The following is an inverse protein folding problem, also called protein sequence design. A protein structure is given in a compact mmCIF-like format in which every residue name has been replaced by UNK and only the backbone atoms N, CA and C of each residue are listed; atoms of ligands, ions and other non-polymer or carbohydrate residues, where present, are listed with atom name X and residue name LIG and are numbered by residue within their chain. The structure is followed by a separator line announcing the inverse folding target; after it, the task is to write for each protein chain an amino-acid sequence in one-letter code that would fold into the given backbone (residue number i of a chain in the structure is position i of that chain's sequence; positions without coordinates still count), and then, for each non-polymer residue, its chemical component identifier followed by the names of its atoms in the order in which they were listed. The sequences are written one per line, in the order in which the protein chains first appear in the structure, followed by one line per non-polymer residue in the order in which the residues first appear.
data_IF_389152267367
#
_entry.id   IF_389152267367
#
_cell.length_a   1.000
_cell.length_b   1.000
_cell.length_c   1.000
_cell.angle_alpha   90.00
_cell.angle_beta   90.00
_cell.angle_gamma   90.00
#
_symmetry.space_group_name_H-M   'P 1'
#
loop_
_entity.id
_entity.type
_entity.pdbx_description
1 polymer ?
#
# COMPACT_ATOMS: atom_id res chain seq x y z
N UNK A 1 -6.37 15.15 -33.28
CA UNK A 1 -5.31 14.33 -33.21
C UNK A 1 -5.10 14.42 -31.49
N UNK A 2 -5.25 13.82 -30.67
CA UNK A 2 -5.35 14.65 -29.20
C UNK A 2 -3.28 14.74 -29.06
N UNK A 3 -2.67 15.90 -28.69
CA UNK A 3 -1.20 16.06 -29.08
C UNK A 3 -0.74 15.64 -27.28
N UNK A 4 -1.50 14.80 -26.72
CA UNK A 4 -1.63 14.55 -25.19
C UNK A 4 0.49 13.92 -25.07
N UNK A 5 1.13 14.32 -24.02
CA UNK A 5 2.41 13.71 -24.07
C UNK A 5 2.18 12.17 -23.93
N UNK A 6 3.28 11.64 -24.31
CA UNK A 6 3.15 10.06 -23.85
C UNK A 6 4.19 9.40 -23.17
N UNK A 7 3.65 8.74 -21.83
CA UNK A 7 4.95 7.87 -21.64
C UNK A 7 5.80 6.68 -22.34
N UNK A 8 7.35 7.23 -22.51
CA UNK A 8 7.89 6.63 -23.51
C UNK A 8 8.47 5.33 -22.70
N UNK A 9 8.27 4.32 -22.91
CA UNK A 9 8.62 2.68 -22.07
C UNK A 9 9.91 2.63 -22.93
N UNK A 10 10.68 2.57 -21.42
CA UNK A 10 12.06 2.17 -21.88
C UNK A 10 12.51 0.74 -21.40
N UNK A 11 13.91 0.45 -20.77
CA UNK A 11 14.11 -0.66 -20.19
C UNK A 11 14.21 -0.49 -18.83
N UNK A 12 14.36 0.95 -18.58
CA UNK A 12 13.97 1.29 -17.16
C UNK A 12 13.22 0.74 -16.66
N UNK A 13 11.45 0.62 -17.36
CA UNK A 13 10.25 0.27 -17.25
C UNK A 13 10.14 -1.17 -17.25
N UNK A 14 9.88 -1.86 -16.26
CA UNK A 14 10.04 -3.53 -16.19
C UNK A 14 8.13 -3.53 -16.14
N UNK A 15 8.33 -5.02 -16.48
CA UNK A 15 6.74 -5.29 -16.34
C UNK A 15 6.66 -6.19 -15.58
N UNK A 16 5.74 -6.91 -14.70
CA UNK A 16 5.02 -8.09 -14.19
C UNK A 16 5.15 -9.09 -15.33
N UNK A 17 4.36 -10.35 -15.19
CA UNK A 17 4.47 -11.58 -16.07
C UNK A 17 2.56 -11.21 -16.30
N UNK A 18 1.83 -10.71 -15.84
CA UNK A 18 0.77 -10.25 -16.27
C UNK A 18 0.18 -9.35 -16.32
N UNK A 19 1.38 -8.08 -16.53
CA UNK A 19 1.08 -6.87 -17.18
C UNK A 19 0.24 -7.04 -18.97
N UNK A 20 0.46 -7.76 -19.41
CA UNK A 20 -0.54 -8.36 -20.50
C UNK A 20 -1.72 -8.71 -20.41
N UNK A 21 -1.94 -9.40 -19.48
CA UNK A 21 -3.32 -9.79 -19.12
C UNK A 21 -3.83 -8.82 -19.20
N UNK A 22 -3.36 -7.81 -18.26
CA UNK A 22 -4.20 -6.82 -17.46
C UNK A 22 -4.34 -5.87 -18.27
N UNK A 23 -3.32 -5.61 -19.20
CA UNK A 23 -3.50 -4.56 -20.62
C UNK A 23 -4.95 -5.40 -21.36
N UNK A 24 -5.25 -6.35 -21.84
CA UNK A 24 -5.76 -7.41 -22.76
C UNK A 24 -6.87 -7.38 -21.96
N UNK A 25 -7.67 -7.19 -21.05
CA UNK A 25 -8.68 -7.31 -19.48
C UNK A 25 -9.33 -5.87 -19.69
N UNK A 26 -8.83 -5.02 -20.17
CA UNK A 26 -9.01 -3.85 -20.44
C UNK A 26 -8.70 -2.31 -19.22
N UNK A 27 -7.27 -2.30 -18.84
CA UNK A 27 -6.46 -1.74 -18.18
C UNK A 27 -6.71 -0.51 -18.56
N UNK A 28 -7.36 0.78 -18.21
CA UNK A 28 -7.65 2.25 -18.77
C UNK A 28 -6.69 2.56 -18.30
N UNK A 29 -5.90 2.61 -16.98
CA UNK A 29 -5.04 3.74 -16.13
C UNK A 29 -3.76 3.01 -15.70
N UNK A 30 -2.40 3.28 -15.99
CA UNK A 30 -1.88 2.83 -15.18
C UNK A 30 -0.44 3.93 -14.30
N UNK A 31 0.27 3.56 -13.51
CA UNK A 31 1.10 4.58 -12.62
C UNK A 31 2.30 3.33 -12.55
N UNK A 32 3.41 4.05 -12.03
CA UNK A 32 4.68 3.03 -12.20
C UNK A 32 5.08 3.00 -10.73
N UNK A 33 4.91 1.78 -10.04
CA UNK A 33 5.56 1.58 -8.69
C UNK A 33 6.53 0.59 -8.65
N UNK A 34 7.52 0.56 -7.89
CA UNK A 34 9.35 -0.03 -8.37
C UNK A 34 9.41 -0.43 -9.54
N UNK A 35 9.54 0.65 -10.24
CA UNK A 35 9.74 0.65 -11.95
C UNK A 35 9.27 -0.09 -12.53
N UNK A 36 7.85 -0.61 -12.21
CA UNK A 36 6.92 -1.57 -13.12
C UNK A 36 5.53 -0.95 -13.42
N UNK A 37 4.95 -0.88 -14.21
CA UNK A 37 3.49 -0.74 -14.22
C UNK A 37 2.40 -1.10 -13.55
N UNK A 38 2.25 -0.60 -12.91
CA UNK A 38 0.83 -0.96 -11.84
C UNK A 38 -0.59 -0.52 -11.99
N UNK A 39 -1.92 -1.12 -13.21
CA UNK A 39 -2.75 -0.40 -13.11
C UNK A 39 -3.38 -0.15 -11.61
N UNK A 40 -4.42 1.42 -12.28
CA UNK A 40 -5.19 2.02 -11.15
C UNK A 40 -6.61 2.19 -11.67
N UNK A 41 -6.90 1.59 -12.61
CA UNK A 41 -8.63 1.27 -12.90
C UNK A 41 -8.88 0.89 -14.20
N UNK A 42 -9.82 0.15 -14.11
CA UNK A 42 -10.57 -0.57 -15.95
C UNK A 42 -11.65 0.39 -15.86
N UNK A 43 -12.38 0.83 -15.05
CA UNK A 43 -13.81 1.21 -16.00
C UNK A 43 -13.69 2.69 -15.52
N UNK A 44 -13.94 2.99 -13.59
CA UNK A 44 -13.94 4.25 -13.12
C UNK A 44 -12.87 3.37 -11.60
N UNK A 45 -12.81 4.73 -11.03
CA UNK A 45 -12.05 4.62 -9.98
C UNK A 45 -13.44 3.76 -8.69
N UNK A 46 -14.83 4.67 -9.42
CA UNK A 46 -16.27 4.28 -8.49
C UNK A 46 -16.58 3.08 -8.95
N UNK A 47 -16.69 2.96 -10.21
CA UNK A 47 -17.34 1.28 -10.33
C UNK A 47 -16.23 0.34 -10.31
N UNK A 48 -14.95 0.66 -10.26
CA UNK A 48 -14.28 -0.80 -9.76
C UNK A 48 -14.53 -0.92 -8.33
N UNK A 49 -14.49 0.24 -7.52
CA UNK A 49 -14.57 -0.19 -5.99
C UNK A 49 -15.86 -0.77 -5.66
N UNK A 50 -17.26 -0.39 -6.06
CA UNK A 50 -18.01 -1.17 -6.00
C UNK A 50 -18.35 -2.75 -6.48
N UNK A 51 -17.64 -2.48 -7.41
CA UNK A 51 -17.05 -4.61 -8.12
C UNK A 51 -16.64 -4.35 -6.79
N UNK A 52 -15.55 -4.31 -6.05
CA UNK A 52 -14.92 -4.96 -4.94
C UNK A 52 -15.57 -5.44 -4.26
N UNK A 53 -16.48 -4.80 -3.65
CA UNK A 53 -17.09 -4.59 -2.59
C UNK A 53 -18.46 -5.49 -3.12
N UNK A 54 -18.63 -6.19 -3.79
CA UNK A 54 -20.12 -6.98 -3.88
C UNK A 54 -19.77 -7.78 -4.62
N UNK A 55 -18.01 -8.33 -5.13
CA UNK A 55 -17.77 -9.59 -5.95
C UNK A 55 -16.68 -9.95 -5.61
N UNK A 56 -15.66 -10.23 -6.61
CA UNK A 56 -14.05 -10.53 -6.48
C UNK A 56 -13.47 -9.98 -8.01
N UNK A 57 -12.06 -9.67 -7.05
CA UNK A 57 -11.28 -8.82 -8.41
C UNK A 57 -9.83 -9.83 -8.29
N UNK A 58 -9.15 -9.81 -9.30
CA UNK A 58 -7.69 -10.26 -9.56
C UNK A 58 -6.87 -8.83 -10.19
N UNK A 59 -5.96 -8.81 -9.08
CA UNK A 59 -5.07 -7.75 -9.31
C UNK A 59 -3.94 -8.14 -9.82
N UNK A 60 -2.96 -7.83 -10.83
CA UNK A 60 -2.01 -7.72 -10.21
C UNK A 60 -1.24 -7.08 -9.93
N UNK A 61 -0.87 -7.39 -9.03
CA UNK A 61 0.35 -6.94 -7.73
C UNK A 61 1.80 -7.30 -7.83
N UNK A 62 2.26 -7.77 -8.57
CA UNK A 62 3.38 -8.16 -8.98
C UNK A 62 4.54 -7.21 -8.72
N UNK A 63 4.01 -5.83 -8.90
CA UNK A 63 5.02 -4.51 -9.10
C UNK A 63 5.49 -4.62 -7.32
N UNK A 64 4.79 -5.09 -5.94
CA UNK A 64 5.52 -5.78 -4.95
C UNK A 64 7.09 -6.67 -5.05
N UNK A 65 7.88 -5.94 -4.91
CA UNK A 65 8.83 -6.36 -5.37
C UNK A 65 9.10 -7.57 -4.07
N UNK A 66 9.48 -8.53 -4.22
CA UNK A 66 10.23 -9.27 -2.96
C UNK A 66 11.24 -9.14 -2.86
N UNK A 67 12.21 -8.50 -1.86
CA UNK A 67 13.39 -8.98 -1.55
C UNK A 67 13.77 -9.54 -0.34
N UNK A 68 14.25 -10.67 -0.55
CA UNK A 68 14.72 -11.97 0.04
C UNK A 68 16.72 -11.93 0.64
N UNK A 69 16.27 -12.05 2.03
CA UNK A 69 17.33 -11.84 2.73
C UNK A 69 17.74 -13.42 3.94
N UNK A 70 18.59 -14.31 3.43
CA UNK A 70 18.76 -15.47 3.61
C UNK A 70 20.35 -15.69 4.04
N UNK A 71 20.38 -16.44 5.07
CA UNK A 71 21.63 -16.73 5.62
C UNK A 71 21.40 -16.25 7.06
N UNK A 72 22.72 -16.78 8.25
CA UNK A 72 22.66 -17.20 9.48
C UNK A 72 22.56 -15.70 10.09
N UNK A 73 22.96 -14.68 9.75
CA UNK A 73 22.31 -13.41 10.00
C UNK A 73 20.87 -12.45 9.13
N UNK A 74 20.42 -13.10 8.57
CA UNK A 74 19.54 -12.97 8.28
C UNK A 74 18.35 -12.11 9.38
N UNK A 75 17.70 -13.05 10.41
CA UNK A 75 17.01 -12.07 11.23
C UNK A 75 17.80 -10.94 12.29
N UNK A 76 18.46 -11.02 12.32
CA UNK A 76 19.74 -9.69 12.83
C UNK A 76 19.59 -8.66 11.52
N UNK A 77 19.66 -8.66 10.39
CA UNK A 77 19.61 -7.80 9.41
C UNK A 77 18.15 -7.41 9.61
N UNK A 78 17.11 -8.33 9.14
CA UNK A 78 15.69 -7.55 9.57
C UNK A 78 15.29 -7.03 11.10
N UNK A 79 16.02 -7.41 12.02
CA UNK A 79 15.54 -6.64 13.42
C UNK A 79 16.40 -5.62 13.52
N UNK A 80 17.63 -4.71 12.77
CA UNK A 80 18.29 -4.09 12.41
C UNK A 80 17.73 -3.14 11.73
N UNK A 81 16.99 -3.30 10.47
CA UNK A 81 16.37 -2.26 10.12
C UNK A 81 14.63 -1.93 10.21
N UNK A 82 14.08 -2.77 10.95
CA UNK A 82 12.50 -2.79 11.95
C UNK A 82 12.41 -2.12 13.42
N UNK A 83 11.98 -1.44 13.82
CA UNK A 83 11.71 -1.19 15.17
C UNK A 83 10.87 -2.12 15.75
N UNK A 84 10.14 -3.39 14.92
CA UNK A 84 9.29 -4.09 15.80
C UNK A 84 9.76 -5.41 15.97
N UNK A 85 9.52 -5.97 17.26
CA UNK A 85 10.07 -7.03 17.66
C UNK A 85 9.60 -8.21 16.59
N UNK A 86 10.88 -9.12 16.17
CA UNK A 86 10.67 -10.22 14.98
C UNK A 86 10.51 -11.48 15.70
N UNK A 87 11.20 -11.29 17.16
CA UNK A 87 11.94 -12.72 17.72
C UNK A 87 10.88 -13.71 17.60
N UNK A 88 9.50 -13.44 18.00
CA UNK A 88 8.41 -14.35 18.17
C UNK A 88 7.62 -14.61 16.90
N UNK A 89 7.94 -13.83 16.00
CA UNK A 89 7.23 -14.48 14.46
C UNK A 89 7.46 -15.68 14.06
N UNK A 90 6.19 -16.24 13.82
CA UNK A 90 6.53 -17.65 13.61
C UNK A 90 6.80 -18.08 12.27
N UNK A 91 7.19 -19.61 11.59
CA UNK A 91 7.35 -19.45 9.82
C UNK A 91 6.13 -19.67 9.32
N UNK A 92 5.32 -19.65 10.20
CA UNK A 92 3.93 -19.56 8.99
C UNK A 92 3.07 -18.36 8.79
N UNK A 93 4.04 -17.24 9.46
CA UNK A 93 3.39 -15.74 9.21
C UNK A 93 3.73 -14.42 8.46
N UNK A 94 3.13 -14.09 8.05
CA UNK A 94 2.99 -12.51 7.31
C UNK A 94 2.88 -11.85 8.89
N UNK A 95 3.96 -10.36 8.36
CA UNK A 95 3.94 -9.34 9.58
C UNK A 95 4.37 -7.72 8.77
N UNK A 96 3.35 -6.77 9.24
CA UNK A 96 3.39 -5.69 8.73
C UNK A 96 4.60 -5.02 9.09
N UNK A 97 5.99 -4.29 8.72
CA UNK A 97 7.15 -4.58 9.14
C UNK A 97 7.49 -2.89 8.61
N UNK A 98 7.13 -1.84 9.72
CA UNK A 98 7.82 -0.65 9.74
C UNK A 98 9.76 -0.52 9.35
N UNK A 99 10.08 -0.31 8.41
CA UNK A 99 11.41 0.09 8.11
C UNK A 99 11.61 1.45 8.73
N UNK A 100 12.46 1.35 9.21
CA UNK A 100 13.60 3.01 9.96
C UNK A 100 14.74 3.31 9.56
N UNK A 101 15.33 4.62 9.09
CA UNK A 101 16.52 4.84 9.26
C UNK A 101 16.64 5.15 10.86
N UNK A 102 18.29 5.45 11.34
CA UNK A 102 19.16 5.42 12.75
C UNK A 102 18.38 6.82 13.14
N UNK A 103 17.63 8.07 12.52
CA UNK A 103 16.67 9.39 13.15
C UNK A 103 15.06 8.59 12.80
N UNK A 104 14.75 7.36 12.85
CA UNK A 104 13.10 6.69 12.90
C UNK A 104 12.34 7.08 11.64
N UNK A 105 13.16 7.39 10.48
CA UNK A 105 12.63 8.27 9.33
C UNK A 105 11.78 6.76 8.43
N UNK A 106 10.92 6.72 8.07
CA UNK A 106 10.40 5.32 7.11
C UNK A 106 11.04 5.38 5.69
N UNK A 107 11.94 4.34 5.60
CA UNK A 107 12.41 4.01 4.47
C UNK A 107 11.38 2.88 3.35
N UNK A 108 10.52 2.08 3.94
CA UNK A 108 9.73 1.57 3.38
C UNK A 108 8.19 0.91 4.59
N UNK A 109 7.68 0.05 4.12
CA UNK A 109 6.44 -0.49 5.04
C UNK A 109 5.93 -1.84 4.49
N UNK A 110 6.73 -2.63 4.32
CA UNK A 110 6.74 -3.82 4.44
C UNK A 110 5.87 -5.06 4.56
N UNK A 111 5.13 -5.84 4.43
CA UNK A 111 5.12 -7.02 4.68
C UNK A 111 6.25 -7.99 4.78
N UNK A 112 6.77 -8.26 5.83
CA UNK A 112 7.43 -9.36 6.16
C UNK A 112 7.06 -10.63 6.33
N UNK A 113 7.46 -11.90 5.31
CA UNK A 113 7.19 -12.83 5.63
C UNK A 113 8.37 -13.87 5.93
N UNK A 114 7.82 -14.87 6.79
CA UNK A 114 9.18 -15.88 7.47
C UNK A 114 9.02 -17.03 6.74
N UNK A 115 9.87 -17.33 6.32
CA UNK A 115 10.00 -18.61 5.04
C UNK A 115 10.38 -19.51 5.56
N UNK A 116 11.35 -19.43 6.33
CA UNK A 116 12.26 -20.44 7.17
C UNK A 116 13.37 -19.74 8.79
N UNK A 117 13.74 -20.24 9.25
CA UNK A 117 14.64 -19.87 10.52
C UNK A 117 15.47 -18.70 9.84
N UNK A 118 16.28 -18.89 8.96
CA UNK A 118 17.12 -18.03 8.57
C UNK A 118 16.85 -17.27 6.80
N UNK A 119 15.44 -17.28 7.20
CA UNK A 119 15.23 -16.73 5.32
C UNK A 119 13.69 -15.82 5.51
N UNK A 120 13.99 -15.14 5.15
CA UNK A 120 12.67 -13.98 5.00
C UNK A 120 12.63 -13.56 3.56
N UNK A 121 11.18 -12.98 3.21
CA UNK A 121 10.81 -12.16 1.91
C UNK A 121 10.16 -10.78 3.11
N UNK A 122 10.73 -9.71 2.00
CA UNK A 122 9.90 -8.47 2.35
C UNK A 122 8.96 -8.24 0.94
N UNK A 123 8.11 -8.41 1.23
CA UNK A 123 7.46 -7.67 0.03
C UNK A 123 6.88 -6.25 0.30
N UNK A 124 7.59 -5.38 -0.55
CA UNK A 124 7.88 -3.77 -0.45
C UNK A 124 6.98 -3.24 -1.05
N UNK A 125 6.90 -1.71 -0.73
CA UNK A 125 5.92 -1.06 -1.20
C UNK A 125 6.85 0.02 -2.23
N UNK A 126 6.65 1.09 -2.60
CA UNK A 126 7.52 1.99 -3.71
C UNK A 126 8.93 2.33 -2.85
N UNK A 127 10.04 1.80 -3.22
CA UNK A 127 11.31 2.28 -2.97
C UNK A 127 12.35 0.80 -3.33
N UNK A 128 13.79 1.58 -3.27
CA UNK A 128 14.98 0.86 -3.08
C UNK A 128 15.49 -0.02 -2.11
N UNK A 129 14.74 -1.06 -1.14
CA UNK A 129 14.76 -1.39 0.09
C UNK A 129 16.03 -2.22 -0.19
N UNK A 130 15.84 -2.94 -1.46
CA UNK A 130 17.42 -4.04 -2.10
C UNK A 130 18.05 -3.57 -2.09
N UNK A 131 18.58 -2.26 -2.55
CA UNK A 131 20.15 -1.80 -2.50
C UNK A 131 20.56 -1.19 -0.75
N UNK A 132 19.54 -1.10 -0.08
CA UNK A 132 19.66 -0.29 1.62
C UNK A 132 19.50 -1.24 2.58
N UNK A 133 19.01 -2.61 2.21
CA UNK A 133 19.65 -4.43 2.40
C UNK A 133 20.98 -4.50 2.48
N UNK A 134 21.36 -4.38 1.34
CA UNK A 134 22.35 -4.70 0.55
C UNK A 134 23.52 -3.74 1.32
N UNK A 135 23.90 -2.42 1.35
CA UNK A 135 24.72 -1.70 1.70
C UNK A 135 24.87 -1.61 3.05
N UNK A 136 23.49 -2.32 4.18
CA UNK A 136 23.65 -2.93 6.03
C UNK A 136 24.23 -3.50 5.59
N UNK A 137 23.79 -4.71 5.14
CA UNK A 137 24.61 -5.78 5.27
C UNK A 137 25.95 -6.43 5.21
N UNK A 138 26.60 -5.71 3.47
CA UNK A 138 27.92 -5.58 3.79
C UNK A 138 28.27 -4.58 4.23
N UNK A 139 28.14 -3.21 4.83
CA UNK A 139 28.50 -2.67 5.72
C UNK A 139 29.31 -3.24 7.66
N UNK A 140 27.77 -4.10 7.75
CA UNK A 140 28.15 -4.35 9.13
C UNK A 140 28.40 -5.96 8.82
N UNK A 141 29.17 -6.59 7.88
CA UNK A 141 29.98 -7.88 7.76
C UNK A 141 29.00 -8.81 8.39
N UNK A 142 27.54 -8.91 7.77
CA UNK A 142 26.29 -9.92 8.31
C UNK A 142 26.69 -11.00 6.98
N UNK A 143 26.52 -12.42 7.27
CA UNK A 143 26.52 -13.64 6.51
C UNK A 143 24.92 -13.97 6.07
N UNK A 144 24.95 -12.77 5.10
CA UNK A 144 23.56 -13.20 4.79
C UNK A 144 23.52 -12.71 2.65
N UNK A 145 22.84 -13.64 2.02
CA UNK A 145 22.37 -13.26 0.61
C UNK A 145 21.56 -12.09 0.35
N UNK A 146 21.15 -10.95 0.22
CA UNK A 146 20.01 -9.98 -0.40
C UNK A 146 19.93 -10.10 -1.95
N UNK A 147 18.74 -11.02 -2.04
CA UNK A 147 18.64 -10.57 -3.86
C UNK A 147 16.65 -10.21 -3.64
N UNK A 148 16.76 -10.02 -5.43
CA UNK A 148 15.19 -10.01 -5.73
C UNK A 148 14.75 -11.47 -6.50
N UNK A 149 14.04 -12.18 -5.92
CA UNK A 149 13.64 -13.41 -6.42
C UNK A 149 12.83 -13.25 -7.16
N UNK A 150 12.90 -14.35 -8.11
CA UNK A 150 11.68 -14.54 -9.30
C UNK A 150 10.18 -14.93 -8.76
N UNK A 151 9.81 -13.77 -7.99
CA UNK A 151 8.58 -13.98 -7.36
C UNK A 151 7.38 -13.12 -7.13
N UNK A 152 5.88 -13.14 -7.84
CA UNK A 152 5.27 -12.30 -8.34
C UNK A 152 4.03 -12.61 -7.77
N UNK A 153 3.43 -11.68 -6.91
CA UNK A 153 2.11 -11.85 -5.77
C UNK A 153 0.96 -11.29 -7.17
N UNK A 154 -0.11 -12.07 -6.96
CA UNK A 154 -1.03 -12.11 -7.31
C UNK A 154 -2.38 -11.79 -6.41
N UNK A 155 -3.20 -10.69 -5.69
CA UNK A 155 -4.15 -10.72 -5.11
C UNK A 155 -5.56 -11.09 -5.51
N UNK A 156 -6.51 -12.05 -4.97
CA UNK A 156 -7.49 -12.28 -4.96
C UNK A 156 -8.75 -11.49 -4.05
N UNK A 157 -9.26 -10.24 -4.18
CA UNK A 157 -9.74 -9.79 -3.21
C UNK A 157 -11.61 -9.72 -3.35
N UNK A 158 -11.98 -9.34 -2.40
CA UNK A 158 -13.42 -9.32 -2.31
C UNK A 158 -14.58 -10.62 -1.80
N UNK A 159 -15.54 -9.86 -1.31
CA UNK A 159 -16.65 -11.13 -0.73
C UNK A 159 -16.50 -12.65 -1.98
N UNK A 160 -16.50 -12.83 -2.52
CA UNK A 160 -16.40 -13.87 -3.66
C UNK A 160 -15.03 -14.38 -3.25
N UNK A 161 -13.66 -13.92 -2.73
CA UNK A 161 -12.28 -14.46 -2.94
C UNK A 161 -12.40 -15.69 -2.24
N UNK A 162 -12.73 -15.98 -1.09
CA UNK A 162 -12.53 -17.46 -0.50
C UNK A 162 -13.42 -18.66 -1.52
N UNK A 163 -14.66 -18.13 -2.05
CA UNK A 163 -14.90 -19.00 -2.88
C UNK A 163 -14.02 -19.77 -4.53
N UNK A 164 -13.37 -17.95 -5.04
CA UNK A 164 -12.81 -18.70 -6.00
C UNK A 164 -11.42 -19.37 -5.59
N UNK A 165 -10.81 -19.11 -4.45
CA UNK A 165 -9.68 -19.89 -4.24
C UNK A 165 -10.13 -20.93 -3.76
N UNK A 166 -10.78 -21.76 -3.47
CA UNK A 166 -11.45 -22.80 -3.09
C UNK A 166 -11.58 -23.78 -4.03
N UNK A 167 -11.83 -23.21 -4.98
CA UNK A 167 -12.24 -23.69 -6.48
C UNK A 167 -10.60 -24.02 -7.17
N UNK A 168 -9.79 -23.63 -7.28
CA UNK A 168 -8.46 -23.14 -7.59
C UNK A 168 -7.34 -24.49 -6.65
N UNK A 169 -7.79 -23.86 -5.57
CA UNK A 169 -6.33 -24.95 -4.37
C UNK A 169 -7.32 -25.72 -3.49
N UNK A 170 -8.84 -25.64 -3.45
CA UNK A 170 -9.41 -27.06 -2.88
C UNK A 170 -9.41 -26.51 -1.77
N UNK A 171 -9.92 -27.34 -0.52
CA UNK A 171 -10.71 -26.33 0.60
C UNK A 171 -9.99 -25.92 1.78
N UNK A 172 -8.52 -26.02 2.04
CA UNK A 172 -7.53 -26.15 2.46
C UNK A 172 -6.97 -24.28 2.44
N UNK A 173 -7.58 -23.59 1.50
CA UNK A 173 -7.77 -22.27 1.52
C UNK A 173 -8.32 -21.24 2.59
N UNK A 174 -9.65 -22.19 3.01
CA UNK A 174 -10.72 -21.17 3.86
C UNK A 174 -9.92 -21.72 5.21
N UNK A 175 -9.12 -22.57 5.47
CA UNK A 175 -8.77 -22.81 6.84
C UNK A 175 -7.11 -21.74 7.46
N UNK A 176 -7.13 -20.83 6.63
CA UNK A 176 -5.61 -19.91 6.22
C UNK A 176 -6.19 -18.83 6.90
N UNK A 177 -5.92 -18.63 8.17
CA UNK A 177 -6.32 -17.94 9.45
C UNK A 177 -5.83 -15.89 8.71
N UNK A 178 -5.79 -14.93 9.05
CA UNK A 178 -5.36 -13.79 8.52
C UNK A 178 -3.99 -13.99 9.16
N UNK A 179 -2.92 -13.10 7.79
CA UNK A 179 -1.82 -12.94 7.95
C UNK A 179 -1.10 -14.04 7.96
N UNK A 180 -1.61 -15.28 7.85
CA UNK A 180 -1.01 -16.50 7.77
C UNK A 180 -0.74 -16.75 6.43
N UNK A 181 0.26 -17.76 6.05
CA UNK A 181 0.23 -18.65 4.50
C UNK A 181 0.30 -19.97 4.67
N UNK A 182 0.33 -20.45 3.88
CA UNK A 182 0.00 -22.09 3.63
C UNK A 182 1.23 -22.00 2.33
N UNK A 183 1.49 -23.46 2.21
CA UNK A 183 2.19 -23.54 1.13
C UNK A 183 0.97 -24.84 0.15
N UNK A 184 0.61 -24.38 -0.79
CA UNK A 184 -0.49 -25.05 -1.81
C UNK A 184 -0.17 -25.69 -3.23
N UNK A 185 -0.66 -27.11 -3.11
CA UNK A 185 -0.25 -27.27 -4.62
C UNK A 185 -0.80 -26.98 -5.40
N UNK A 186 0.11 -26.59 -7.04
CA UNK A 186 -0.84 -26.14 -8.12
C UNK A 186 -0.31 -26.40 -9.07
N UNK A 187 -1.03 -27.63 -9.65
CA UNK A 187 -0.37 -28.86 -10.66
C UNK A 187 0.88 -29.05 -10.47
N UNK A 188 1.99 -28.74 -11.33
CA UNK A 188 3.18 -29.07 -10.86
C UNK A 188 4.44 -28.70 -9.89
N UNK A 189 3.50 -27.27 -8.93
CA UNK A 189 4.26 -26.15 -8.23
C UNK A 189 3.99 -26.46 -7.20
N UNK A 190 4.07 -25.57 -6.34
CA UNK A 190 4.11 -25.44 -4.75
C UNK A 190 3.64 -23.68 -4.75
N UNK A 191 2.78 -23.18 -4.60
CA UNK A 191 2.49 -22.00 -4.35
C UNK A 191 2.27 -21.40 -2.72
N UNK A 192 3.23 -20.35 -2.23
CA UNK A 192 2.81 -19.51 -1.12
C UNK A 192 1.59 -18.85 -1.36
N UNK A 193 0.66 -19.23 -0.53
CA UNK A 193 -1.13 -18.49 -0.39
C UNK A 193 -0.92 -17.63 0.66
N UNK A 194 -1.09 -16.99 1.17
CA UNK A 194 -1.23 -15.79 2.11
C UNK A 194 -2.90 -15.34 2.13
N UNK A 195 -3.18 -15.50 3.15
CA UNK A 195 -4.71 -14.72 3.92
C UNK A 195 -4.27 -13.36 4.13
N UNK A 196 -4.21 -12.26 2.98
CA UNK A 196 -3.60 -11.36 3.03
C UNK A 196 -4.02 -10.36 2.08
N UNK A 197 -4.09 -8.96 1.67
CA UNK A 197 -4.70 -8.20 0.96
C UNK A 197 -4.41 -6.96 1.02
N UNK A 198 -4.83 -5.99 0.01
CA UNK A 198 -4.76 -4.48 0.12
C UNK A 198 -6.29 -4.01 0.26
N UNK A 199 -6.87 -4.42 0.80
CA UNK A 199 -8.60 -3.96 1.01
C UNK A 199 -9.04 -4.72 1.85
N UNK A 200 -10.35 -4.20 2.80
CA UNK A 200 -10.93 -4.71 4.02
C UNK A 200 -12.07 -5.70 3.36
N UNK A 201 -12.06 -6.08 2.56
CA UNK A 201 -13.01 -6.85 1.44
C UNK A 201 -12.70 -8.30 1.76
N UNK A 202 -11.84 -8.75 2.26
CA UNK A 202 -11.08 -9.96 2.62
C UNK A 202 -10.33 -10.67 1.01
N UNK A 203 -9.86 -11.52 1.30
CA UNK A 203 -9.04 -11.88 0.09
C UNK A 203 -7.78 -12.49 0.51
N UNK A 204 -6.57 -13.27 -0.40
CA UNK A 204 -5.60 -13.60 -0.59
C UNK A 204 -4.22 -13.16 -1.44
N UNK A 205 -3.31 -13.59 -1.27
CA UNK A 205 -2.03 -13.10 -2.17
C UNK A 205 -1.53 -14.17 -2.52
N UNK A 206 -1.15 -15.07 -3.61
CA UNK A 206 -0.86 -15.57 -4.13
C UNK A 206 1.02 -15.54 -4.88
N UNK A 207 2.23 -15.72 -3.72
CA UNK A 207 3.02 -15.39 -3.91
C UNK A 207 3.79 -16.86 -5.43
N UNK A 208 3.60 -16.39 -6.39
CA UNK A 208 4.35 -17.23 -7.95
C UNK A 208 5.27 -16.86 -8.18
N UNK A 209 6.54 -18.33 -8.24
CA UNK A 209 7.85 -19.00 -8.04
C UNK A 209 7.97 -18.76 -9.58
N UNK A 210 7.20 -18.80 -10.55
CA UNK A 210 7.31 -18.46 -12.06
C UNK A 210 6.45 -18.10 -12.86
N UNK A 211 7.25 -17.33 -13.74
CA UNK A 211 6.20 -16.40 -14.89
C UNK A 211 5.47 -17.29 -15.70
N UNK A 212 5.81 -18.40 -15.74
CA UNK A 212 4.79 -18.97 -16.84
C UNK A 212 3.38 -19.68 -15.98
N UNK A 213 3.73 -20.25 -14.80
CA UNK A 213 2.84 -20.44 -14.04
C UNK A 213 2.31 -19.83 -13.69
N UNK A 214 2.36 -18.59 -13.46
CA UNK A 214 1.51 -17.05 -12.78
C UNK A 214 0.67 -16.65 -13.90
N UNK A 215 0.84 -17.10 -15.42
CA UNK A 215 -0.09 -16.67 -16.50
C UNK A 215 -0.84 -17.51 -16.17
N UNK A 216 -0.73 -18.64 -16.50
CA UNK A 216 -1.52 -19.88 -16.47
C UNK A 216 -2.88 -19.46 -14.94
N UNK A 217 -2.18 -19.91 -14.00
CA UNK A 217 -2.90 -19.23 -12.64
C UNK A 217 -3.90 -18.12 -12.76
N UNK A 218 -3.21 -16.70 -13.82
CA UNK A 218 -4.18 -15.94 -14.10
C UNK A 218 -5.00 -15.93 -15.14
N UNK A 219 -4.81 -16.76 -16.16
CA UNK A 219 -6.27 -17.42 -16.47
C UNK A 219 -7.61 -18.23 -16.13
N UNK A 220 -6.70 -18.69 -15.52
CA UNK A 220 -7.61 -19.97 -14.87
C UNK A 220 -8.37 -19.22 -13.50
N UNK A 221 -7.79 -18.21 -12.59
CA UNK A 221 -8.48 -17.45 -11.78
C UNK A 221 -10.03 -17.10 -12.26
N UNK A 222 -10.10 -16.52 -13.96
CA UNK A 222 -11.00 -15.69 -14.59
C UNK A 222 -12.36 -17.24 -14.82
N UNK A 223 -11.29 -17.87 -15.46
CA UNK A 223 -12.21 -19.39 -15.73
C UNK A 223 -13.17 -19.85 -14.83
N UNK A 224 -12.37 -19.85 -13.93
CA UNK A 224 -12.88 -20.56 -12.04
C UNK A 224 -14.40 -19.88 -11.46
N UNK A 225 -13.86 -18.39 -11.59
CA UNK A 225 -15.12 -17.60 -11.47
C UNK A 225 -15.47 -16.31 -12.39
N UNK A 226 -15.91 -17.20 -13.20
CA UNK A 226 -16.94 -16.86 -14.14
C UNK A 226 -18.61 -16.46 -13.76
N UNK A 227 -19.12 -17.65 -13.07
CA UNK A 227 -20.32 -17.10 -12.42
C UNK A 227 -20.14 -16.48 -11.06
N UNK A 228 -18.75 -16.23 -10.71
CA UNK A 228 -18.64 -15.21 -9.56
C UNK A 228 -18.26 -13.43 -9.80
N UNK A 229 -19.28 -13.39 -11.27
CA UNK A 229 -18.21 -12.38 -11.59
C UNK A 229 -16.77 -11.77 -11.30
N UNK A 230 -15.98 -12.87 -11.39
CA UNK A 230 -14.81 -11.92 -11.42
C UNK A 230 -14.48 -11.03 -12.04
N UNK A 231 -13.87 -9.79 -11.48
CA UNK A 231 -13.38 -9.18 -13.07
C UNK A 231 -11.59 -9.12 -12.54
N UNK A 232 -11.05 -8.12 -13.65
CA UNK A 232 -9.67 -7.56 -13.12
C UNK A 232 -9.66 -6.54 -12.26
N UNK A 233 -8.68 -6.19 -11.24
CA UNK A 233 -8.83 -4.99 -10.80
C UNK A 233 -7.65 -4.35 -10.03
N UNK A 234 -7.29 -3.67 -9.43
CA UNK A 234 -6.71 -2.58 -8.71
C UNK A 234 -6.38 -2.09 -7.48
N UNK A 235 -5.17 -2.13 -6.90
CA UNK A 235 -5.58 -1.11 -5.71
C UNK A 235 -6.45 0.09 -5.48
N UNK A 236 -7.80 -0.38 -4.60
CA UNK A 236 -8.63 1.19 -5.31
C UNK A 236 -8.26 2.37 -4.23
N UNK A 237 -8.36 2.94 -4.68
CA UNK A 237 -7.86 4.55 -3.91
C UNK A 237 -8.99 4.72 -3.11
N UNK A 238 -10.59 4.58 -3.16
CA UNK A 238 -11.48 4.55 -2.16
C UNK A 238 -11.78 3.90 -0.81
N UNK A 239 -11.57 2.95 -1.49
CA UNK A 239 -11.70 1.45 -0.84
C UNK A 239 -10.47 1.83 0.38
N UNK A 240 -9.11 1.75 0.08
CA UNK A 240 -8.22 2.08 0.36
C UNK A 240 -8.13 3.13 1.92
N UNK A 241 -8.50 4.13 1.48
CA UNK A 241 -9.10 5.30 2.54
C UNK A 241 -9.93 4.89 2.98
N UNK A 242 -11.19 4.33 2.67
CA UNK A 242 -11.96 4.21 3.87
C UNK A 242 -12.03 2.63 4.97
N UNK A 243 -11.02 2.23 4.44
CA UNK A 243 -9.90 1.29 5.16
C UNK A 243 -9.25 1.42 6.09
N UNK A 244 -8.65 3.06 6.00
CA UNK A 244 -7.64 3.56 6.16
C UNK A 244 -6.20 2.82 6.14
N UNK A 245 -6.13 2.19 5.05
CA UNK A 245 -4.84 1.75 4.71
C UNK A 245 -4.14 2.25 3.94
N UNK A 246 -2.91 2.91 4.58
CA UNK A 246 -1.72 3.67 4.48
C UNK A 246 -0.98 3.44 2.91
N UNK A 247 -0.13 4.31 2.32
CA UNK A 247 0.20 4.40 1.20
C UNK A 247 1.59 4.90 1.04
N UNK A 248 2.89 4.07 1.34
CA UNK A 248 4.26 4.93 1.57
C UNK A 248 4.20 5.08 0.04
N UNK A 249 4.69 7.04 -0.10
CA UNK A 249 5.04 7.50 -1.10
C UNK A 249 3.79 8.76 -1.44
N UNK A 250 2.64 8.13 -0.63
CA UNK A 250 1.31 9.15 -1.06
C UNK A 250 1.16 9.66 0.53
N UNK A 251 0.77 8.89 1.31
CA UNK A 251 0.43 9.55 2.79
C UNK A 251 1.48 9.63 3.79
N UNK A 252 2.84 9.01 3.71
CA UNK A 252 3.87 9.18 4.39
C UNK A 252 5.22 8.85 3.29
N UNK A 253 6.67 9.05 3.71
CA UNK A 253 7.31 8.94 2.71
C UNK A 253 8.72 9.22 3.87
N UNK A 254 10.02 9.18 3.77
CA UNK A 254 11.27 9.34 4.27
C UNK A 254 11.19 10.50 5.24
N UNK A 255 10.47 11.21 4.87
CA UNK A 255 10.73 12.72 5.57
C UNK A 255 9.91 12.90 6.94
N UNK A 256 9.06 11.45 7.08
CA UNK A 256 8.11 11.06 8.27
C UNK A 256 8.86 10.23 9.16
N UNK A 257 8.59 10.50 10.22
CA UNK A 257 9.16 9.02 10.97
C UNK A 257 7.77 8.29 11.54
N UNK A 258 8.56 6.92 11.70
CA UNK A 258 7.52 5.73 12.41
C UNK A 258 6.36 6.24 13.08
N UNK A 259 6.56 7.36 14.10
CA UNK A 259 5.46 7.88 15.11
C UNK A 259 4.36 8.96 14.62
N UNK A 260 5.19 9.57 13.95
CA UNK A 260 3.94 10.82 13.05
C UNK A 260 3.46 10.30 11.84
N UNK A 261 3.73 8.88 11.28
CA UNK A 261 3.19 8.55 10.30
C UNK A 261 1.83 7.22 11.36
N UNK A 262 1.59 7.30 12.07
CA UNK A 262 0.22 6.31 12.95
C UNK A 262 0.82 5.11 13.39
N UNK A 263 2.20 5.00 13.11
CA UNK A 263 2.39 3.49 12.90
C UNK A 263 2.99 3.34 14.15
N UNK A 264 2.78 3.68 15.43
CA UNK A 264 3.21 3.44 16.43
C UNK A 264 2.60 2.26 17.24
N UNK A 265 1.62 1.78 16.56
CA UNK A 265 1.14 0.31 16.93
C UNK A 265 1.88 -0.76 16.79
N UNK A 266 2.73 -0.36 15.63
CA UNK A 266 3.66 -1.77 14.94
C UNK A 266 4.62 -1.57 14.91
N UNK A 267 5.19 -0.66 16.40
CA UNK A 267 6.60 -0.83 16.85
C UNK A 267 6.83 -1.17 18.43
N UNK A 268 7.78 -2.05 18.64
CA UNK A 268 8.37 -2.34 20.15
C UNK A 268 9.16 -1.42 21.11
N UNK A 269 9.04 -0.55 21.02
CA UNK A 269 9.81 0.76 21.89
C UNK A 269 10.55 0.17 23.18
N UNK A 270 8.92 -0.62 23.66
CA UNK A 270 9.83 -1.01 25.57
C UNK A 270 10.48 -2.32 25.37
N UNK A 271 10.71 -3.12 24.13
CA UNK A 271 11.59 -4.08 23.87
C UNK A 271 13.03 -3.97 23.90
N UNK A 272 13.10 -5.18 24.14
CA UNK A 272 15.44 -5.21 24.34
C UNK A 272 15.43 -5.27 22.81
N UNK A 273 15.44 -4.56 21.67
CA UNK A 273 15.68 -5.46 20.50
C UNK A 273 16.85 -4.72 19.71
N UNK A 274 17.74 -5.15 18.96
CA UNK A 274 18.83 -3.82 18.67
C UNK A 274 18.05 -3.63 17.01
N UNK A 275 17.21 -2.54 17.18
CA UNK A 275 16.76 -1.85 15.74
C UNK A 275 17.33 -0.57 15.08
N UNK A 276 18.41 -0.02 14.62
CA UNK A 276 18.54 1.14 14.27
C UNK A 276 18.31 2.51 15.19
N UNK A 277 16.75 2.58 14.42
CA UNK A 277 15.62 3.76 14.40
C UNK A 277 15.29 3.62 16.08
N UNK A 278 15.58 2.80 16.82
CA UNK A 278 15.04 2.56 18.45
C UNK A 278 15.36 3.88 19.73
N UNK A 279 16.43 3.95 19.08
CA UNK A 279 16.82 5.17 20.00
C UNK A 279 16.07 6.74 19.69
N UNK A 280 16.48 6.91 18.35
CA UNK A 280 15.25 8.12 18.15
C UNK A 280 13.95 8.09 18.24
N UNK A 281 13.44 7.00 17.67
CA UNK A 281 12.18 6.49 17.96
C UNK A 281 11.47 6.56 19.45
N UNK A 282 12.49 6.19 20.51
CA UNK A 282 12.11 6.78 22.22
C UNK A 282 12.34 7.79 22.43
N UNK A 283 13.43 8.77 21.68
CA UNK A 283 13.46 9.74 22.18
C UNK A 283 12.27 10.96 21.55
N UNK A 284 11.59 10.81 20.47
CA UNK A 284 10.32 11.17 19.54
C UNK A 284 9.09 10.68 20.70
N UNK A 285 9.18 9.42 20.79
CA UNK A 285 8.05 9.45 21.76
C UNK A 285 7.53 9.83 22.95
N UNK A 286 8.93 10.32 24.01
CA UNK A 286 8.98 10.67 25.26
C UNK A 286 9.05 12.30 25.15
N UNK A 287 9.44 12.37 23.78
CA UNK A 287 9.34 14.17 23.55
C UNK A 287 7.84 14.76 23.01
N UNK A 288 6.90 13.72 22.57
CA UNK A 288 5.72 13.65 21.53
C UNK A 288 5.91 14.16 20.17
N UNK A 289 5.40 13.54 19.09
CA UNK A 289 5.84 13.68 17.50
C UNK A 289 5.67 15.29 17.33
N UNK A 290 6.79 15.97 16.62
CA UNK A 290 5.92 17.47 16.14
C UNK A 290 4.70 17.54 15.00
N UNK A 291 4.40 16.31 14.44
CA UNK A 291 3.56 16.39 13.76
C UNK A 291 2.85 15.07 13.48
N UNK A 292 1.39 14.84 13.08
CA UNK A 292 0.76 13.40 13.48
C UNK A 292 0.06 13.38 11.60
N UNK A 293 0.18 12.06 11.16
CA UNK A 293 -1.03 12.01 10.40
C UNK A 293 -1.97 11.88 10.24
N UNK A 294 -3.69 12.69 9.93
CA UNK A 294 -4.64 12.99 10.40
C UNK A 294 -5.03 12.44 9.43
N UNK A 295 -6.67 12.23 9.41
CA UNK A 295 -8.22 12.10 8.62
C UNK A 295 -8.41 13.42 8.48
N UNK A 296 -8.99 13.99 7.47
CA UNK A 296 -9.96 14.99 7.16
C UNK A 296 -11.33 14.38 6.34
N UNK A 297 -12.23 15.00 7.09
CA UNK A 297 -13.35 14.75 5.85
C UNK A 297 -14.32 16.30 5.92
N UNK A 298 -14.33 16.28 4.80
CA UNK A 298 -15.40 17.01 4.59
C UNK A 298 -16.80 17.26 3.78
N UNK A 299 -18.08 17.37 4.41
CA UNK A 299 -19.38 16.84 3.54
C UNK A 299 -19.33 17.19 2.19
N UNK A 300 -19.54 16.26 1.15
CA UNK A 300 -19.66 16.48 -0.10
C UNK A 300 -20.87 15.53 -0.66
N UNK A 301 -22.24 15.92 -0.12
CA UNK A 301 -23.15 15.04 -0.64
C UNK A 301 -23.58 14.92 -1.82
N UNK A 302 -23.39 15.87 -2.83
CA UNK A 302 -23.25 16.07 -4.37
C UNK A 302 -22.09 15.56 -5.20
N UNK A 303 -21.14 14.85 -4.31
CA UNK A 303 -20.37 14.83 -5.33
C UNK A 303 -18.86 15.36 -5.15
N UNK A 304 -17.64 14.84 -5.45
CA UNK A 304 -16.35 15.10 -5.18
C UNK A 304 -16.04 16.90 -4.98
N UNK A 305 -15.46 16.83 -3.52
CA UNK A 305 -14.65 18.22 -3.10
C UNK A 305 -13.35 18.33 -3.18
N UNK A 306 -13.16 18.14 -4.49
CA UNK A 306 -11.02 18.16 -4.15
C UNK A 306 -10.64 19.09 -3.30
N UNK A 307 -9.57 18.73 -2.72
CA UNK A 307 -8.79 19.49 -1.94
C UNK A 307 -7.44 20.49 -2.81
N UNK A 308 -7.06 21.80 -2.74
CA UNK A 308 -6.34 22.69 -3.27
C UNK A 308 -5.08 21.64 -4.41
N UNK A 309 -4.00 20.57 -3.79
CA UNK A 309 -3.00 20.05 -4.17
C UNK A 309 -3.40 19.20 -5.34
N UNK A 310 -4.64 18.52 -5.51
CA UNK A 310 -5.03 17.76 -6.42
C UNK A 310 -5.07 18.22 -7.92
N UNK A 311 -4.84 19.40 -8.42
CA UNK A 311 -4.24 20.57 -8.87
C UNK A 311 -3.39 19.76 -9.43
N UNK A 312 -2.38 19.33 -9.15
CA UNK A 312 -0.99 19.29 -9.38
C UNK A 312 -0.54 17.76 -9.85
N UNK A 313 -1.77 16.99 -9.80
CA UNK A 313 -1.96 15.65 -10.18
C UNK A 313 -3.19 15.63 -11.13
N UNK A 314 -3.50 16.07 -11.21
CA UNK A 314 -4.89 16.18 -12.63
C UNK A 314 -3.91 16.41 -13.49
N UNK A 315 -3.38 17.95 -13.34
CA UNK A 315 -2.43 18.39 -14.48
C UNK A 315 -1.34 17.41 -14.64
N UNK A 316 -0.84 16.52 -14.20
CA UNK A 316 0.32 15.69 -14.49
C UNK A 316 -0.72 14.55 -15.68
N UNK A 317 -1.95 14.41 -15.25
CA UNK A 317 -1.83 13.61 -16.28
C UNK A 317 -2.80 13.89 -17.71
N UNK A 318 -1.59 14.87 -17.90
CA UNK A 318 -1.72 15.02 -19.71
C UNK A 318 -1.15 16.18 -20.07
N UNK A 319 0.00 17.48 -19.20
CA UNK A 319 0.25 18.51 -19.44
C UNK A 319 1.42 18.40 -18.78
N UNK A 320 2.79 18.54 -18.88
CA UNK A 320 4.01 18.08 -18.97
C UNK A 320 4.70 19.95 -19.41
N UNK A 321 3.98 20.17 -19.85
CA UNK A 321 3.63 22.03 -20.40
C UNK A 321 3.71 23.02 -19.69
N UNK A 322 2.93 22.71 -17.91
CA UNK A 322 3.16 23.82 -17.22
C UNK A 322 4.57 24.19 -16.80
N UNK A 323 5.15 25.31 -16.71
CA UNK A 323 6.04 26.01 -16.05
C UNK A 323 6.42 25.66 -14.43
N UNK A 324 4.98 25.21 -14.07
CA UNK A 324 5.47 24.69 -12.29
C UNK A 324 5.72 23.49 -12.04
N UNK A 325 7.07 23.41 -12.32
CA UNK A 325 7.83 22.16 -11.86
C UNK A 325 7.14 21.70 -10.19
N UNK A 326 7.17 20.68 -9.44
CA UNK A 326 7.16 20.14 -8.17
C UNK A 326 8.07 20.53 -7.69
N UNK A 327 9.44 21.12 -7.90
CA UNK A 327 9.95 21.42 -6.75
C UNK A 327 9.96 23.08 -7.10
N UNK A 328 9.11 23.73 -7.51
CA UNK A 328 8.70 25.13 -7.76
C UNK A 328 7.55 25.14 -6.38
N UNK A 329 6.85 24.36 -6.05
CA UNK A 329 5.67 24.24 -4.69
C UNK A 329 6.74 24.96 -3.69
N UNK A 330 6.99 26.20 -3.44
CA UNK A 330 7.63 25.79 -1.47
C UNK A 330 6.68 25.82 -0.92
N UNK A 331 6.73 25.06 0.02
CA UNK A 331 5.54 25.40 1.11
C UNK A 331 5.41 26.98 1.93
N UNK A 332 3.52 27.15 1.83
CA UNK A 332 4.17 28.44 2.68
C UNK A 332 3.44 28.41 4.26
N UNK A 333 4.37 28.28 5.17
CA UNK A 333 4.26 27.98 6.81
C UNK A 333 2.91 28.40 7.08
N UNK A 334 1.70 27.77 7.15
CA UNK A 334 0.65 27.43 7.38
C UNK A 334 -0.64 27.05 5.90
N UNK A 335 0.23 26.92 5.74
CA UNK A 335 -0.81 26.49 3.90
C UNK A 335 -0.71 24.77 4.05
N UNK A 336 -2.13 24.34 4.23
CA UNK A 336 -2.93 22.88 4.50
C UNK A 336 -2.43 21.97 2.89
N UNK A 337 -2.30 22.49 2.07
CA UNK A 337 -2.14 22.47 0.99
C UNK A 337 -0.91 21.10 0.89
N UNK A 338 0.47 21.91 1.50
CA UNK A 338 1.92 21.19 1.64
C UNK A 338 1.61 19.73 2.55
N UNK A 339 0.48 19.74 3.41
CA UNK A 339 0.39 18.70 4.03
C UNK A 339 -0.61 17.44 3.78
N UNK A 340 -0.82 17.63 2.62
CA UNK A 340 -2.24 16.17 1.85
C UNK A 340 -1.52 15.10 1.61
N UNK A 341 -1.63 14.35 1.75
CA UNK A 341 -1.25 13.08 1.54
C UNK A 341 -2.27 12.33 0.37
N UNK A 342 -2.95 11.57 0.73
CA UNK A 342 -4.20 10.92 -0.35
C UNK A 342 -5.72 11.56 -0.23
N UNK A 343 -6.19 11.78 -1.32
CA UNK A 343 -7.74 12.13 -1.23
C UNK A 343 -8.72 11.46 -2.24
N UNK A 344 -10.12 11.33 -1.44
CA UNK A 344 -11.14 10.65 -2.77
C UNK A 344 -12.37 11.02 -2.39
N UNK A 345 -13.12 11.16 -2.98
CA UNK A 345 -15.01 11.37 -3.04
C UNK A 345 -15.11 10.06 -2.36
N UNK A 346 -16.05 9.44 -1.19
CA UNK A 346 -16.48 8.67 -0.63
C UNK A 346 -18.18 8.67 -1.17
N UNK A 347 -18.48 7.42 -1.98
CA UNK A 347 -19.66 7.29 -2.99
C UNK A 347 -20.46 6.46 -1.68
N UNK A 348 -20.04 5.73 -0.63
CA UNK A 348 -20.80 5.30 0.23
C UNK A 348 -20.78 6.14 1.47
N UNK A 349 -20.01 7.02 1.66
CA UNK A 349 -20.41 8.10 3.19
C UNK A 349 -20.70 9.82 2.34
N UNK A 350 -20.39 9.18 1.33
CA UNK A 350 -21.05 10.87 0.57
C UNK A 350 -20.04 12.24 1.24
N UNK A 351 -19.00 11.85 0.90
CA UNK A 351 -17.90 12.96 1.91
C UNK A 351 -16.71 12.74 1.24
N UNK A 352 -16.33 13.86 1.03
CA UNK A 352 -14.46 13.96 0.81
C UNK A 352 -13.55 13.11 1.57
N UNK A 353 -12.72 12.26 1.77
CA UNK A 353 -11.79 12.06 2.76
C UNK A 353 -10.20 12.39 1.89
N UNK A 354 -9.81 12.47 3.20
CA UNK A 354 -8.22 12.88 2.81
C UNK A 354 -7.04 12.78 4.02
N UNK A 355 -6.13 12.31 3.67
CA UNK A 355 -4.79 11.93 4.55
C UNK A 355 -3.82 13.02 4.41
N UNK A 356 -3.83 13.79 5.76
CA UNK A 356 -2.89 15.33 5.68
C UNK A 356 -1.79 14.99 7.26
N UNK A 357 -0.64 15.00 6.71
CA UNK A 357 0.41 15.16 7.90
C UNK A 357 0.49 16.84 8.53
N UNK A 358 -0.42 16.80 9.89
CA UNK A 358 -0.51 17.98 10.05
C UNK A 358 0.61 18.21 11.45
N UNK A 359 1.30 19.30 11.37
CA UNK A 359 1.99 20.33 12.61
C UNK A 359 0.86 19.98 13.99
N UNK A 360 1.45 19.46 15.19
CA UNK A 360 0.71 18.95 16.59
C UNK A 360 -0.25 20.39 16.99
N UNK A 361 0.44 21.31 16.78
CA UNK A 361 -0.80 22.90 17.08
C UNK A 361 -2.56 22.45 16.23
N UNK A 362 -2.50 22.19 14.95
CA UNK A 362 -3.14 21.48 13.93
C UNK A 362 -3.99 20.30 13.97
N UNK A 363 -2.86 19.06 14.47
CA UNK A 363 -3.49 18.05 14.58
C UNK A 363 -4.51 17.96 15.93
N UNK A 364 -4.29 18.74 16.71
CA UNK A 364 -5.61 18.84 18.48
C UNK A 364 -6.23 19.33 18.00
N UNK A 365 -6.59 19.99 16.86
CA UNK A 365 -8.37 20.66 16.12
C UNK A 365 -9.43 19.75 15.91
N UNK A 366 -10.40 19.93 16.00
CA UNK A 366 -11.55 19.50 15.61
C UNK A 366 -11.98 19.38 14.14
N UNK A 367 -11.34 20.60 14.04
CA UNK A 367 -11.78 21.20 12.81
C UNK A 367 -10.78 22.27 11.61
N UNK A 368 -10.67 22.43 10.82
CA UNK A 368 -9.62 23.22 10.18
C UNK A 368 -10.19 23.87 9.18
N UNK A 369 -9.74 25.09 8.18
CA UNK A 369 -10.00 25.84 7.17
C UNK A 369 -8.96 24.64 6.44
N UNK A 370 -9.70 24.81 5.14
CA UNK A 370 -8.58 24.04 4.42
C UNK A 370 -9.22 24.93 2.44
N UNK A 371 -8.63 24.32 1.75
CA UNK A 371 -8.51 25.46 0.58
C UNK A 371 -9.16 23.91 -0.58
N UNK A 372 -10.06 24.49 -1.16
CA UNK A 372 -10.44 23.21 -2.18
C UNK A 372 -9.27 23.78 -3.90
N UNK A 373 -9.96 22.90 -4.49
CA UNK A 373 -9.12 23.22 -5.96
C UNK A 373 -9.87 24.67 -6.51
N UNK A 374 -10.90 25.67 -6.28
CA UNK A 374 -11.54 26.19 -7.01
C UNK A 374 -11.22 27.36 -5.66
N UNK A 375 -9.94 27.49 -4.98
CA UNK A 375 -9.83 28.10 -3.80
C UNK A 375 -10.78 28.41 -3.00
N UNK A 376 -11.97 28.11 -2.98
CA UNK A 376 -13.14 28.49 -1.92
C UNK A 376 -12.37 27.88 -0.48
N UNK A 377 -12.61 28.27 0.81
CA UNK A 377 -12.22 28.02 2.00
C UNK A 377 -13.63 27.19 2.35
N UNK A 378 -13.22 25.98 2.90
CA UNK A 378 -14.49 24.95 3.60
C UNK A 378 -13.47 24.59 5.12
N UNK A 379 -14.54 23.92 5.57
CA UNK A 379 -14.24 23.72 7.27
C UNK A 379 -14.08 21.72 6.90
N UNK A 380 -13.02 21.51 7.03
CA UNK A 380 -13.04 19.71 7.10
C UNK A 380 -12.80 19.49 8.64
N UNK A 381 -13.22 18.56 9.08
CA UNK A 381 -12.98 17.69 10.51
C UNK A 381 -12.07 17.68 10.63
N UNK A 382 -11.39 17.30 11.47
CA UNK A 382 -10.03 16.61 11.27
C UNK A 382 -10.67 15.10 12.39
N UNK A 383 -9.68 13.78 12.04
CA UNK A 383 -9.92 13.27 12.73
C UNK A 383 -9.05 11.79 12.42
N UNK A 384 -8.51 10.93 13.88
CA UNK A 384 -7.21 9.98 13.99
C UNK A 384 -7.95 9.08 12.67
N UNK A 385 -6.87 8.43 12.29
CA UNK A 385 -7.11 7.02 11.27
C UNK A 385 -6.72 5.74 12.20
N UNK A 386 -7.62 4.63 11.59
CA UNK A 386 -8.24 4.32 10.69
C UNK A 386 -9.84 5.32 10.50
N UNK A 387 -10.51 5.96 9.76
CA UNK A 387 -11.58 6.81 10.40
C UNK A 387 -12.75 5.93 10.75
N UNK A 388 -13.10 6.19 11.93
CA UNK A 388 -14.46 5.82 12.44
C UNK A 388 -15.60 6.28 12.22
N UNK A 389 -16.10 6.12 10.85
CA UNK A 389 -17.58 6.68 10.47
C UNK A 389 -18.29 6.29 11.32
N UNK A 390 -19.11 5.33 12.32
CA UNK A 390 -19.84 5.32 13.06
C UNK A 390 -19.66 6.51 14.21
N UNK A 391 -18.35 6.79 14.86
CA UNK A 391 -18.37 7.92 15.89
C UNK A 391 -18.70 9.17 15.02
N UNK A 392 -18.20 9.01 13.83
CA UNK A 392 -18.42 10.48 13.27
C UNK A 392 -19.62 10.98 13.52
N UNK A 393 -20.33 10.04 12.46
CA UNK A 393 -21.95 9.73 12.76
C UNK A 393 -21.99 9.93 11.43
N UNK A 394 -21.21 9.06 10.35
CA UNK A 394 -21.73 9.02 9.07
C UNK A 394 -22.11 7.68 8.91
N UNK A 395 -23.47 7.52 7.79
CA UNK A 395 -23.81 6.13 7.65
C UNK A 395 -23.70 5.64 6.38
N UNK A 396 -23.59 4.35 5.97
CA UNK A 396 -23.20 3.99 5.01
C UNK A 396 -24.50 4.30 3.62
N UNK A 397 -24.28 4.80 2.64
CA UNK A 397 -25.31 4.55 1.25
C UNK A 397 -25.37 2.90 1.08
N UNK A 398 -26.66 2.83 1.35
CA UNK A 398 -26.44 1.09 0.29
C UNK A 398 -27.13 1.75 -0.73
N UNK A 399 -26.24 1.03 -2.09
CA UNK A 399 -26.85 1.01 -3.57
C UNK A 399 -28.03 -0.26 -3.51
#
# INVERSE_FOLDING_TARGET
MNNAPRLSVSRRLRKTPFTSRTIARGASAFTVYNHMLLATEFVSVQEDYWHLCSAVQVWDVGVERQVSIEGPDANRLVQWMTPRDISTVALDRCIYLPLADENGKLVNDPIGIRLAEDHWWLSIADSDVILWAKGLAKGAGLDVVVTEPDVWPLAVQGPHADTLMERVFGPATRDIRFFRYVRLPYKNHTLLVARSGWSKQGGFEIYVDDSKVGQTLYDELFDKGADLNVKPGCPNLIERLESGLLSYGNDMDARHSVIESGLAGFVSLDADIDAMSIKALREERDAGPARRLMGLILPAPDGPRMLAEDLFLSDFHGDLTSDETPSDIIPNKGDLSHCLGSQCWSPRYRCQLATAMLEEPLAGNDELDVYLANRETVKARVCALPFDFVKLGLSPTVQ
#
